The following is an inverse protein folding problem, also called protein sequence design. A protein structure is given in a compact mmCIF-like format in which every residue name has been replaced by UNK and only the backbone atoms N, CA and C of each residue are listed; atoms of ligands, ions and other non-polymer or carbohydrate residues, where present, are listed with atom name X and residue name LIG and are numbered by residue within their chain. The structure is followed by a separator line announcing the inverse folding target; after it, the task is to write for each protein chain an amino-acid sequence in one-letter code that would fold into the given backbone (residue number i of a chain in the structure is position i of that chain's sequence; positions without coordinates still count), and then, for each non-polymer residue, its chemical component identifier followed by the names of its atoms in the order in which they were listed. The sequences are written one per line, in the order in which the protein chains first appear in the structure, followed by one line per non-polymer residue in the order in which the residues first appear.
data_IF_877479835981
#
_entry.id   IF_877479835981
#
_cell.length_a   1.000
_cell.length_b   1.000
_cell.length_c   1.000
_cell.angle_alpha   90.00
_cell.angle_beta   90.00
_cell.angle_gamma   90.00
#
_symmetry.space_group_name_H-M   'P 1'
#
loop_
_entity.id
_entity.type
_entity.pdbx_description
1 polymer ?
#
# COMPACT_ATOMS: atom_id res chain seq x y z
N UNK A 1 17.32 -0.66 16.56
CA UNK A 1 15.85 -0.42 17.56
C UNK A 1 16.42 0.69 18.04
N UNK A 2 15.88 2.08 17.30
CA UNK A 2 15.93 3.72 18.23
C UNK A 2 14.56 4.23 17.74
N UNK A 3 13.71 4.32 19.02
CA UNK A 3 12.72 5.22 19.32
C UNK A 3 13.10 6.74 19.35
N UNK A 4 12.48 7.73 18.97
CA UNK A 4 12.64 8.77 18.33
C UNK A 4 11.59 9.50 19.25
N UNK A 5 11.56 9.25 20.27
CA UNK A 5 10.95 10.46 21.22
C UNK A 5 11.60 11.95 20.69
N UNK A 6 10.11 12.41 20.51
CA UNK A 6 10.19 13.92 20.10
C UNK A 6 9.38 14.42 20.75
N UNK A 7 9.63 15.55 22.02
CA UNK A 7 9.54 16.59 22.70
C UNK A 7 8.30 17.30 22.57
N UNK A 8 7.39 17.50 22.78
CA UNK A 8 6.39 18.63 22.84
C UNK A 8 6.62 19.56 23.72
N UNK A 9 6.32 20.83 23.30
CA UNK A 9 6.81 22.28 23.64
C UNK A 9 5.34 22.86 23.35
N UNK A 10 4.60 23.55 24.34
CA UNK A 10 3.61 24.21 24.43
C UNK A 10 3.79 25.95 23.98
N UNK A 11 3.12 26.11 22.61
CA UNK A 11 3.50 27.85 22.59
C UNK A 11 1.56 28.58 22.61
N UNK A 12 1.40 29.26 23.26
CA UNK A 12 -0.31 29.37 23.89
C UNK A 12 -0.07 30.79 22.76
N UNK A 13 -1.76 30.71 22.25
CA UNK A 13 -2.94 31.77 21.99
C UNK A 13 -2.49 32.80 21.01
N UNK A 14 -3.63 33.52 20.62
CA UNK A 14 -4.54 33.38 20.86
C UNK A 14 -5.63 33.55 19.00
N UNK A 15 -6.87 32.79 19.47
CA UNK A 15 -8.45 32.93 18.85
C UNK A 15 -8.31 33.66 17.30
N UNK A 16 -8.86 32.92 16.13
CA UNK A 16 -9.67 33.55 15.79
C UNK A 16 -10.45 32.26 14.32
N UNK A 17 -11.49 31.56 14.49
CA UNK A 17 -11.80 31.31 13.21
C UNK A 17 -12.59 29.75 13.12
N UNK A 18 -13.50 29.30 13.64
CA UNK A 18 -14.29 27.69 13.49
C UNK A 18 -13.96 27.82 12.08
N UNK A 19 -12.70 26.99 11.47
CA UNK A 19 -12.63 26.17 10.34
C UNK A 19 -12.55 24.51 10.90
N UNK A 20 -13.26 24.14 10.97
CA UNK A 20 -13.06 22.17 11.23
C UNK A 20 -12.58 22.11 9.95
N UNK A 21 -11.15 22.21 9.77
CA UNK A 21 -11.00 21.41 8.34
C UNK A 21 -10.98 20.04 9.13
N UNK A 22 -12.06 19.14 8.75
CA UNK A 22 -11.93 18.01 8.84
C UNK A 22 -11.24 17.65 7.63
N UNK A 23 -9.53 17.15 8.73
CA UNK A 23 -8.74 16.71 8.10
C UNK A 23 -9.21 15.15 7.79
N UNK A 24 -9.49 15.22 6.66
CA UNK A 24 -9.72 13.69 5.67
C UNK A 24 -8.64 13.04 5.53
N UNK A 25 -7.72 12.23 6.54
CA UNK A 25 -6.58 11.25 5.91
C UNK A 25 -7.28 10.49 5.72
N UNK A 26 -7.43 10.39 4.38
CA UNK A 26 -8.03 9.15 3.98
C UNK A 26 -6.66 8.68 3.41
N UNK A 27 -6.14 7.85 4.15
CA UNK A 27 -5.16 7.14 3.58
C UNK A 27 -6.01 6.24 2.74
N UNK A 28 -5.81 6.40 1.47
CA UNK A 28 -6.89 4.79 0.59
C UNK A 28 -6.02 4.12 0.69
N UNK A 29 -6.56 3.42 1.16
CA UNK A 29 -5.72 1.60 1.22
C UNK A 29 -6.05 1.04 0.14
N UNK A 30 -4.84 1.00 -0.24
CA UNK A 30 -4.59 0.36 -1.74
C UNK A 30 -5.06 -1.10 -2.01
N UNK A 31 -6.00 -1.16 -2.65
CA UNK A 31 -6.63 -2.77 -3.07
C UNK A 31 -5.44 -3.51 -4.15
N UNK A 32 -5.22 -4.57 -4.04
CA UNK A 32 -4.50 -5.55 -5.17
C UNK A 32 -5.08 -5.12 -6.53
N UNK A 33 -4.49 -4.98 -7.51
CA UNK A 33 -4.88 -4.44 -9.12
C UNK A 33 -5.16 -5.61 -9.47
N UNK A 34 -5.24 -6.54 -9.10
CA UNK A 34 -5.47 -8.16 -10.02
C UNK A 34 -7.40 -9.09 -9.25
N UNK A 35 -7.23 -8.91 -8.13
CA UNK A 35 -8.63 -9.24 -7.46
C UNK A 35 -9.10 -8.16 -6.59
N UNK A 36 -8.92 -6.90 -6.44
CA UNK A 36 -9.65 -6.25 -6.11
C UNK A 36 -9.75 -6.20 -4.34
N UNK A 37 -8.76 -6.82 -4.08
CA UNK A 37 -9.03 -7.29 -2.37
C UNK A 37 -8.09 -6.66 -1.27
N UNK A 38 -8.26 -6.21 0.06
CA UNK A 38 -7.04 -6.03 0.41
C UNK A 38 -6.66 -7.59 0.91
N UNK A 39 -7.08 -8.46 1.57
CA UNK A 39 -6.77 -9.38 1.41
C UNK A 39 -7.24 -10.82 0.58
N UNK A 40 -6.40 -11.49 0.37
CA UNK A 40 -6.66 -13.06 -0.83
C UNK A 40 -7.60 -13.62 -0.14
N UNK A 41 -8.35 -14.36 -1.07
CA UNK A 41 -9.78 -15.16 -0.52
C UNK A 41 -9.17 -16.15 0.38
N UNK A 42 -8.17 -16.69 0.22
CA UNK A 42 -7.40 -17.69 0.49
C UNK A 42 -6.78 -17.92 1.80
N UNK A 43 -6.59 -16.49 2.43
CA UNK A 43 -5.90 -16.03 4.27
C UNK A 43 -7.36 -15.65 4.67
N UNK A 44 -8.38 -15.64 3.97
CA UNK A 44 -9.70 -15.52 4.93
C UNK A 44 -10.35 -16.77 5.45
N UNK A 45 -10.40 -17.09 6.60
CA UNK A 45 -10.95 -18.56 7.56
C UNK A 45 -9.47 -19.22 7.81
N UNK A 46 -8.32 -18.61 7.60
CA UNK A 46 -6.86 -19.46 8.00
C UNK A 46 -7.40 -19.27 9.43
N UNK A 47 -6.86 -20.21 10.03
CA UNK A 47 -6.34 -20.76 11.26
C UNK A 47 -4.95 -20.33 12.00
N UNK A 48 -4.52 -19.85 10.91
CA UNK A 48 -3.21 -19.27 11.60
C UNK A 48 -2.64 -17.97 10.66
N UNK A 49 -1.53 -17.21 11.42
CA UNK A 49 -1.56 -16.40 10.81
C UNK A 49 -0.57 -15.81 9.84
N UNK A 50 -1.11 -15.79 8.40
CA UNK A 50 -0.56 -15.92 7.28
C UNK A 50 0.05 -13.98 6.82
N UNK A 51 1.25 -13.79 6.33
CA UNK A 51 1.40 -12.80 6.27
C UNK A 51 1.45 -12.91 4.36
N UNK A 52 0.60 -11.84 3.79
CA UNK A 52 0.30 -11.66 2.16
C UNK A 52 1.67 -10.93 2.04
N UNK A 53 2.22 -11.17 1.13
CA UNK A 53 3.46 -10.63 0.28
C UNK A 53 3.17 -9.27 -0.76
N UNK A 54 3.76 -8.29 -0.74
CA UNK A 54 3.27 -7.58 -1.85
C UNK A 54 4.43 -7.15 -2.79
N UNK A 55 3.88 -6.43 -4.08
CA UNK A 55 4.76 -5.93 -4.47
C UNK A 55 4.24 -4.74 -5.28
N UNK A 56 4.68 -3.54 -5.37
CA UNK A 56 4.35 -2.40 -6.17
C UNK A 56 4.73 -2.41 -7.56
N UNK A 57 4.16 -2.54 -8.78
CA UNK A 57 4.18 -2.73 -9.97
C UNK A 57 5.39 -1.17 -10.59
N UNK A 58 6.44 -1.75 -11.20
CA UNK A 58 7.24 -1.04 -11.94
C UNK A 58 6.95 -0.44 -13.46
N UNK A 59 6.39 -1.11 -14.40
CA UNK A 59 5.95 -0.89 -15.57
C UNK A 59 4.90 0.72 -15.79
N UNK A 60 4.80 0.43 -16.76
CA UNK A 60 4.16 1.69 -18.13
C UNK A 60 2.78 1.34 -18.42
N UNK A 61 1.46 1.83 -18.01
CA UNK A 61 0.46 1.52 -18.62
C UNK A 61 -0.56 2.53 -19.44
N UNK A 62 -0.37 2.41 -20.67
CA UNK A 62 -1.44 3.50 -21.37
C UNK A 62 -0.39 5.02 -21.27
N UNK A 63 1.11 4.72 -21.36
CA UNK A 63 1.74 6.00 -20.93
C UNK A 63 2.18 6.60 -19.99
N UNK A 64 1.78 5.72 -19.08
CA UNK A 64 2.13 6.62 -17.94
C UNK A 64 2.65 5.12 -16.30
N UNK A 65 3.30 5.78 -15.38
CA UNK A 65 3.55 5.07 -14.56
C UNK A 65 2.34 3.61 -13.89
N UNK A 66 2.50 2.82 -13.95
CA UNK A 66 1.31 1.79 -13.01
C UNK A 66 1.44 1.74 -11.76
N UNK A 67 2.21 1.79 -11.11
CA UNK A 67 2.54 2.09 -9.62
C UNK A 67 1.59 1.28 -8.88
N UNK A 68 0.37 0.50 -9.06
CA UNK A 68 -0.24 -0.61 -8.43
C UNK A 68 0.31 -1.68 -7.84
N UNK A 69 -0.63 -2.57 -6.26
CA UNK A 69 0.10 -2.84 -5.70
C UNK A 69 -0.46 -4.46 -6.00
N UNK A 70 0.20 -5.40 -5.75
CA UNK A 70 -0.44 -7.03 -5.84
C UNK A 70 -0.13 -7.77 -5.14
N UNK A 71 -1.03 -8.55 -4.45
CA UNK A 71 -0.48 -9.88 -3.73
C UNK A 71 0.08 -10.90 -4.69
N UNK A 72 1.69 -11.01 -4.06
CA UNK A 72 2.41 -11.87 -5.04
C UNK A 72 2.13 -13.30 -5.17
N UNK A 73 2.58 -14.41 -4.43
CA UNK A 73 2.17 -15.85 -4.90
C UNK A 73 0.55 -16.05 -5.18
N UNK A 74 -0.40 -14.80 -4.58
CA UNK A 74 -1.91 -15.20 -4.71
C UNK A 74 -2.41 -14.65 -6.23
N UNK A 75 -2.07 -13.82 -6.46
CA UNK A 75 -2.65 -13.01 -7.84
C UNK A 75 -1.56 -12.99 -9.08
N UNK A 76 -0.06 -13.70 -9.21
CA UNK A 76 0.73 -13.52 -9.74
C UNK A 76 1.45 -14.95 -9.77
N UNK A 77 2.83 -15.35 -10.26
CA UNK A 77 3.37 -16.50 -10.31
C UNK A 77 4.73 -16.04 -9.68
N UNK A 78 5.02 -14.94 -9.21
CA UNK A 78 6.23 -14.31 -8.77
C UNK A 78 6.11 -14.30 -7.28
N UNK A 79 6.91 -15.11 -6.53
CA UNK A 79 6.72 -15.54 -4.66
C UNK A 79 7.43 -14.57 -4.15
N UNK A 80 8.49 -14.00 -4.81
CA UNK A 80 9.50 -12.93 -4.08
C UNK A 80 9.78 -12.17 -5.22
N UNK A 81 10.41 -10.92 -4.32
CA UNK A 81 10.98 -9.96 -5.28
C UNK A 81 11.94 -9.58 -4.71
N UNK A 82 13.29 -9.66 -4.88
CA UNK A 82 14.81 -9.24 -4.49
C UNK A 82 15.22 -7.90 -4.20
N UNK A 83 15.65 -6.87 -3.43
CA UNK A 83 16.11 -5.70 -3.94
C UNK A 83 16.45 -5.66 -5.63
N UNK A 84 16.42 -4.53 -6.08
CA UNK A 84 17.28 -4.22 -7.09
C UNK A 84 16.16 -4.86 -8.31
N UNK A 85 15.72 -5.97 -7.71
CA UNK A 85 14.54 -6.48 -9.10
C UNK A 85 13.59 -5.54 -9.14
N UNK A 86 13.06 -5.48 -10.38
CA UNK A 86 11.23 -4.93 -11.29
C UNK A 86 10.59 -5.82 -10.84
N UNK A 87 9.46 -5.63 -10.74
CA UNK A 87 8.40 -6.41 -10.47
C UNK A 87 7.43 -5.85 -11.82
N UNK A 88 6.59 -6.28 -12.16
CA UNK A 88 5.38 -6.10 -13.25
C UNK A 88 4.36 -7.24 -12.92
N UNK A 89 3.19 -6.59 -13.02
CA UNK A 89 1.91 -6.84 -12.64
C UNK A 89 1.18 -7.41 -13.70
N UNK A 90 0.28 -8.25 -13.94
CA UNK A 90 -0.42 -8.91 -14.99
C UNK A 90 -1.06 -8.09 -16.32
N UNK A 91 -0.88 -6.59 -15.57
CA UNK A 91 -1.88 -6.08 -16.55
C UNK A 91 -0.65 -4.58 -17.50
N UNK A 92 1.12 -5.31 -16.83
CA UNK A 92 1.91 -4.55 -17.32
C UNK A 92 2.45 -5.17 -18.41
N UNK A 93 2.39 -6.61 -18.30
CA UNK A 93 2.86 -8.13 -18.85
C UNK A 93 2.34 -8.29 -20.53
N UNK A 94 0.87 -8.62 -20.28
CA UNK A 94 0.18 -8.60 -21.35
C UNK A 94 -0.53 -7.44 -22.05
N UNK A 95 0.40 -5.77 -22.12
CA UNK A 95 0.37 -4.95 -23.16
C UNK A 95 1.51 -4.61 -24.07
#
# INVERSE_FOLDING_TARGET
MLCIQKQYEPVAGPSRETGVVSSDDESIEEKCCVCNLYTPQEVSGATLLIFTKWAQCDGVRNGRPCLHWTHLSYCTNVRVVRRKEKFFCPHCIEE
#
